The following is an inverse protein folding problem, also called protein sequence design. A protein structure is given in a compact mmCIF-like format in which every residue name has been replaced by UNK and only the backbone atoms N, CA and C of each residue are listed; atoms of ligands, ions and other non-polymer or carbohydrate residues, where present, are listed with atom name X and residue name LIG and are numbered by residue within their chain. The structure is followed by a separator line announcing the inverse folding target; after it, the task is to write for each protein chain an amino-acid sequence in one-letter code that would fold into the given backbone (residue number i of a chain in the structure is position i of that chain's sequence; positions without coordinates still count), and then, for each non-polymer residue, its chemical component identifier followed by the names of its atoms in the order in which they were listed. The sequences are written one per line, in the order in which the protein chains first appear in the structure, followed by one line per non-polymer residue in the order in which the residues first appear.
data_IF_231669442914
#
_entry.id   IF_231669442914
#
_cell.length_a   1.000
_cell.length_b   1.000
_cell.length_c   1.000
_cell.angle_alpha   90.00
_cell.angle_beta   90.00
_cell.angle_gamma   90.00
#
_symmetry.space_group_name_H-M   'P 1'
#
loop_
_entity.id
_entity.type
_entity.pdbx_description
1 polymer ?
#
# COMPACT_ATOMS: atom_id res chain seq x y z
N UNK A 1 -9.87 20.59 23.52
CA UNK A 1 -10.69 20.73 22.03
C UNK A 1 -9.60 19.63 21.39
N UNK A 2 -10.09 18.32 21.66
CA UNK A 2 -8.72 17.12 20.84
C UNK A 2 -10.18 16.14 20.25
N UNK A 3 -10.17 16.32 19.38
CA UNK A 3 -10.82 15.42 17.89
C UNK A 3 -11.38 16.37 16.49
N UNK A 4 -10.00 16.78 15.91
CA UNK A 4 -10.45 16.88 14.22
C UNK A 4 -8.90 16.54 13.55
N UNK A 5 -8.49 15.18 13.75
CA UNK A 5 -7.25 14.68 13.15
C UNK A 5 -7.44 13.34 12.30
N UNK A 6 -9.57 13.17 11.83
CA UNK A 6 -9.23 12.08 11.22
C UNK A 6 -10.19 12.75 9.75
N UNK A 7 -9.25 12.01 9.34
CA UNK A 7 -9.28 11.71 7.62
C UNK A 7 -9.65 12.75 6.91
N UNK A 8 -7.94 13.43 6.01
CA UNK A 8 -8.16 13.82 4.65
C UNK A 8 -6.68 13.05 3.75
N UNK A 9 -7.27 11.71 4.18
CA UNK A 9 -6.36 10.67 3.02
C UNK A 9 -7.18 11.21 1.53
N UNK A 10 -6.80 11.59 0.68
CA UNK A 10 -7.28 11.89 -0.65
C UNK A 10 -7.42 10.22 -1.05
N UNK A 11 -8.79 10.18 -1.62
CA UNK A 11 -9.57 9.32 -2.78
C UNK A 11 -8.41 8.44 -3.50
N UNK A 12 -8.44 7.51 -3.59
CA UNK A 12 -7.55 7.00 -4.22
C UNK A 12 -7.93 6.99 -5.57
N UNK A 13 -7.19 6.94 -6.52
CA UNK A 13 -7.49 7.43 -8.13
C UNK A 13 -7.36 5.68 -8.85
N UNK A 14 -7.91 5.61 -10.08
CA UNK A 14 -7.39 4.63 -10.78
C UNK A 14 -5.33 4.70 -11.09
N UNK A 15 -5.07 5.83 -11.23
CA UNK A 15 -3.38 5.37 -11.44
C UNK A 15 -2.81 5.11 -10.15
N UNK A 16 -3.58 5.96 -8.73
CA UNK A 16 -3.01 4.95 -7.75
C UNK A 16 -3.12 3.35 -7.48
N UNK A 17 -4.42 3.16 -7.82
CA UNK A 17 -4.61 1.85 -7.66
C UNK A 17 -3.90 0.91 -8.82
N UNK A 18 -3.68 1.35 -9.83
CA UNK A 18 -2.86 0.19 -10.76
C UNK A 18 -1.42 1.10 -10.19
N UNK A 19 -0.88 1.66 -9.61
CA UNK A 19 0.80 1.93 -8.92
C UNK A 19 0.78 0.58 -8.11
N UNK A 20 -0.29 0.71 -7.16
CA UNK A 20 -0.18 -0.41 -6.14
C UNK A 20 -0.59 -1.54 -6.23
N UNK A 21 -1.23 -1.70 -7.39
CA UNK A 21 -1.27 -3.40 -7.47
C UNK A 21 0.19 -3.77 -8.16
N UNK A 22 0.94 -2.61 -8.89
CA UNK A 22 2.15 -3.11 -9.16
C UNK A 22 3.32 -3.34 -8.31
N UNK A 23 3.33 -2.66 -7.15
CA UNK A 23 3.80 -2.40 -5.79
C UNK A 23 3.35 -4.04 -5.38
N UNK A 24 2.35 -4.43 -5.15
CA UNK A 24 1.94 -5.18 -4.19
C UNK A 24 2.07 -6.76 -4.89
N UNK A 25 2.00 -6.71 -6.46
CA UNK A 25 2.44 -7.69 -6.94
C UNK A 25 4.64 -7.64 -7.48
N UNK A 26 4.98 -6.94 -6.94
CA UNK A 26 6.57 -7.04 -6.87
C UNK A 26 6.79 -7.87 -5.58
N UNK A 27 6.10 -7.18 -4.49
CA UNK A 27 6.06 -7.77 -2.93
C UNK A 27 6.01 -9.31 -3.03
N UNK A 28 4.90 -9.65 -3.19
CA UNK A 28 4.46 -10.96 -3.78
C UNK A 28 5.20 -12.10 -4.60
N UNK A 29 5.99 -11.79 -5.41
CA UNK A 29 6.71 -12.03 -6.01
C UNK A 29 7.94 -11.95 -5.40
N UNK A 30 8.21 -11.45 -4.16
CA UNK A 30 9.98 -11.09 -3.79
C UNK A 30 9.78 -12.05 -2.36
N UNK A 31 8.63 -11.83 -2.16
CA UNK A 31 8.28 -12.40 -0.77
C UNK A 31 7.59 -13.89 -0.97
N UNK A 32 7.35 -14.70 -2.17
CA UNK A 32 6.95 -15.87 -2.40
C UNK A 32 5.32 -15.74 -1.81
N UNK A 33 4.90 -14.83 -1.97
CA UNK A 33 3.68 -14.73 -1.04
C UNK A 33 2.75 -15.13 -2.10
N UNK A 34 1.22 -16.05 -1.79
CA UNK A 34 0.34 -16.33 -2.53
C UNK A 34 -0.61 -14.83 -2.60
N UNK A 35 -0.84 -14.73 -3.82
CA UNK A 35 -2.00 -13.32 -3.61
C UNK A 35 -3.38 -13.13 -3.36
N UNK A 36 -3.59 -14.46 -3.04
CA UNK A 36 -5.30 -14.57 -2.00
C UNK A 36 -4.46 -15.57 -0.39
N UNK A 37 -3.43 -15.42 0.31
CA UNK A 37 -3.44 -15.90 0.98
C UNK A 37 -3.50 -14.33 2.33
N UNK A 38 -3.78 -14.92 3.35
CA UNK A 38 -4.30 -14.03 4.83
C UNK A 38 -2.58 -12.85 4.74
N UNK A 39 -1.60 -13.43 4.59
CA UNK A 39 -0.32 -12.84 4.34
C UNK A 39 -0.33 -11.48 3.47
N UNK A 40 -0.62 -12.10 1.85
CA UNK A 40 -0.97 -11.23 0.89
C UNK A 40 -2.12 -9.66 1.23
N UNK A 41 -3.32 -10.36 2.14
CA UNK A 41 -3.68 -9.16 2.36
C UNK A 41 -3.74 -8.68 3.43
N UNK A 42 -3.07 -9.08 4.16
CA UNK A 42 -2.27 -7.67 5.48
C UNK A 42 -1.05 -7.07 4.27
N UNK A 43 -0.31 -7.79 3.46
CA UNK A 43 0.50 -6.50 2.95
C UNK A 43 0.07 -5.64 1.99
N UNK A 44 -1.14 -6.26 1.25
CA UNK A 44 -2.14 -4.73 0.73
C UNK A 44 -2.50 -3.90 1.37
N UNK A 45 -3.10 -4.38 2.75
CA UNK A 45 -3.52 -3.19 3.64
C UNK A 45 -2.13 -2.17 4.31
N UNK A 46 -0.71 -2.76 4.45
CA UNK A 46 0.60 -2.18 5.01
C UNK A 46 0.82 -1.11 3.42
N UNK A 47 0.58 -1.72 2.23
CA UNK A 47 0.89 -0.79 1.29
C UNK A 47 -0.13 0.40 0.68
N UNK A 48 -1.08 0.46 1.60
CA UNK A 48 -2.29 1.45 0.64
C UNK A 48 -1.93 2.15 2.13
N UNK A 49 -1.99 1.64 3.50
CA UNK A 49 -1.54 2.36 4.78
C UNK A 49 -0.39 3.54 4.55
N UNK A 50 1.12 2.66 3.84
CA UNK A 50 1.66 3.51 3.56
C UNK A 50 1.27 4.49 2.96
N UNK A 51 1.20 4.23 1.49
CA UNK A 51 0.61 5.37 0.50
C UNK A 51 -0.28 6.72 0.79
N UNK A 52 -1.16 6.19 1.71
CA UNK A 52 -2.09 6.91 2.46
C UNK A 52 -1.78 8.20 3.22
N UNK A 53 -0.31 7.65 3.73
CA UNK A 53 0.44 8.61 4.80
C UNK A 53 1.29 9.26 4.10
N UNK A 54 1.78 9.36 2.86
CA UNK A 54 2.11 10.09 2.22
C UNK A 54 3.74 9.78 1.18
N UNK A 55 3.69 8.43 1.27
CA UNK A 55 4.86 7.11 1.07
C UNK A 55 4.04 7.01 -0.86
N UNK A 56 3.93 8.17 -1.58
CA UNK A 56 3.81 8.02 -2.70
C UNK A 56 4.53 7.49 -4.07
N UNK A 57 5.67 7.04 -3.51
CA UNK A 57 7.11 6.73 -4.68
C UNK A 57 6.72 5.42 -4.53
N UNK A 58 6.63 4.43 -6.00
CA UNK A 58 6.10 2.76 -6.12
C UNK A 58 7.19 2.44 -4.94
N UNK A 59 9.00 3.32 -5.52
CA UNK A 59 9.89 2.52 -5.68
C UNK A 59 10.21 2.71 -3.42
N UNK A 60 9.99 3.83 -3.12
CA UNK A 60 10.05 3.94 -1.87
C UNK A 60 9.32 2.95 -1.03
N UNK A 61 8.09 2.75 -1.55
CA UNK A 61 7.43 1.81 -1.11
C UNK A 61 7.61 0.37 -1.23
N UNK A 62 8.40 -0.30 -2.11
CA UNK A 62 8.84 -1.31 -2.46
C UNK A 62 10.35 -1.36 -1.03
N UNK A 63 11.34 -0.54 -1.15
CA UNK A 63 12.47 -0.68 0.01
C UNK A 63 11.79 -0.51 0.93
N UNK A 64 10.55 -0.29 1.47
CA UNK A 64 10.29 -0.34 2.82
C UNK A 64 9.15 -1.67 3.39
N UNK A 65 8.96 -2.48 1.75
CA UNK A 65 7.58 -3.59 2.57
C UNK A 65 9.20 -4.88 2.09
N UNK A 66 10.41 -4.49 1.33
CA UNK A 66 11.15 -5.97 0.69
C UNK A 66 12.50 -5.27 1.13
#
# INVERSE_FOLDING_TARGET
MLQEHLHHLPPLTSDDLATLQEVFDQVCKKKSLKKMSQEAEDMAATIVQHYQHGVRDPRQLLRLLV
#
